data_IF_510957714150
#
_entry.id   IF_510957714150
#
_cell.length_a   1.000
_cell.length_b   1.000
_cell.length_c   1.000
_cell.angle_alpha   90.00
_cell.angle_beta   90.00
_cell.angle_gamma   90.00
#
_symmetry.space_group_name_H-M   'P 1'
#
loop_
_entity.id
_entity.type
_entity.pdbx_description
1 polymer ?
#
# COMPACT_ATOMS: atom_id res chain seq x y z
N UNK A 1 -8.18 -28.92 -0.59
CA UNK A 1 -7.84 -28.51 -2.15
C UNK A 1 -7.10 -27.32 -2.67
N UNK A 2 -6.47 -27.72 -3.58
CA UNK A 2 -5.08 -26.46 -3.94
C UNK A 2 -6.11 -25.49 -4.93
N UNK A 3 -6.26 -24.27 -4.75
CA UNK A 3 -6.72 -23.49 -5.20
C UNK A 3 -6.40 -23.28 -6.15
N UNK A 4 -7.46 -22.99 -7.61
CA UNK A 4 -6.80 -23.23 -8.89
C UNK A 4 -5.60 -21.66 -9.04
N UNK A 5 -4.36 -21.88 -9.67
CA UNK A 5 -3.80 -20.89 -10.39
C UNK A 5 -4.49 -21.06 -11.62
N UNK A 6 -4.32 -19.18 -11.79
CA UNK A 6 -4.83 -18.94 -13.10
C UNK A 6 -4.01 -18.54 -14.00
N UNK A 7 -3.91 -19.08 -15.38
CA UNK A 7 -2.80 -18.89 -16.96
C UNK A 7 -2.88 -17.94 -17.20
N UNK A 8 -2.39 -16.74 -16.36
CA UNK A 8 -2.56 -15.01 -17.36
C UNK A 8 -1.17 -14.94 -17.68
N UNK A 9 -1.29 -14.63 -19.15
CA UNK A 9 -0.24 -13.80 -19.79
C UNK A 9 -0.84 -12.39 -19.74
N UNK A 10 0.52 -11.27 -19.35
CA UNK A 10 -0.32 -9.91 -19.54
C UNK A 10 1.37 -9.17 -20.19
N UNK A 11 1.34 -8.43 -21.42
CA UNK A 11 2.01 -7.69 -22.09
C UNK A 11 1.73 -6.64 -21.65
N UNK A 12 2.03 -5.72 -20.41
CA UNK A 12 1.25 -4.30 -20.10
C UNK A 12 2.40 -3.00 -20.23
N UNK A 13 3.38 -3.56 -20.53
CA UNK A 13 4.32 -2.70 -20.58
C UNK A 13 4.43 -1.56 -21.58
N UNK A 14 4.68 -0.41 -21.39
CA UNK A 14 4.98 0.79 -22.47
C UNK A 14 3.49 0.76 -23.21
N UNK A 15 2.36 0.40 -22.85
CA UNK A 15 1.29 0.16 -23.60
C UNK A 15 0.44 2.09 -23.23
N UNK A 16 -0.17 2.67 -24.15
CA UNK A 16 -1.15 3.80 -23.78
C UNK A 16 -1.85 3.33 -22.83
N UNK A 17 -2.70 4.62 -21.72
CA UNK A 17 -3.29 4.01 -20.74
C UNK A 17 -4.66 3.49 -21.51
N UNK A 18 -5.21 3.73 -22.85
CA UNK A 18 -6.04 3.25 -23.30
C UNK A 18 -6.13 1.60 -23.93
N UNK A 19 -4.62 1.13 -24.38
CA UNK A 19 -4.94 0.18 -24.80
C UNK A 19 -4.52 -0.86 -23.08
N UNK A 20 -4.06 -0.42 -22.39
CA UNK A 20 -3.42 -1.26 -21.16
C UNK A 20 -4.85 -1.20 -20.35
N UNK A 21 -5.58 -0.22 -20.24
CA UNK A 21 -7.29 -0.91 -20.00
C UNK A 21 -7.85 -1.87 -20.65
N UNK A 22 -7.41 -1.65 -22.03
CA UNK A 22 -8.38 -2.87 -22.69
C UNK A 22 -7.88 -4.53 -22.56
N UNK A 23 -6.34 -4.44 -22.41
CA UNK A 23 -6.12 -6.00 -22.04
C UNK A 23 -6.25 -6.06 -20.91
N UNK A 24 -6.63 -5.27 -19.36
CA UNK A 24 -7.16 -5.35 -18.36
C UNK A 24 -8.50 -6.21 -18.83
N UNK A 25 -8.80 -5.37 -19.13
CA UNK A 25 -10.54 -5.75 -19.24
C UNK A 25 -10.84 -7.03 -20.40
N UNK A 26 -10.00 -7.19 -21.53
CA UNK A 26 -9.84 -8.87 -21.65
C UNK A 26 -9.72 -10.13 -21.10
N UNK A 27 -8.31 -9.60 -20.19
CA UNK A 27 -8.02 -10.75 -19.37
C UNK A 27 -9.14 -11.12 -18.28
N UNK A 28 -9.94 -9.78 -17.13
CA UNK A 28 -10.54 -9.93 -16.18
C UNK A 28 -12.24 -10.92 -16.79
N UNK A 29 -12.57 -10.20 -18.03
CA UNK A 29 -13.95 -10.82 -18.81
C UNK A 29 -13.32 -12.11 -18.90
N UNK A 30 -12.21 -12.66 -19.37
CA UNK A 30 -11.79 -14.16 -19.72
C UNK A 30 -12.11 -15.24 -18.02
N UNK A 31 -11.75 -14.14 -16.64
CA UNK A 31 -11.69 -15.25 -15.35
C UNK A 31 -12.56 -14.50 -14.24
N UNK A 32 -13.63 -13.51 -15.21
CA UNK A 32 -13.98 -12.72 -13.76
C UNK A 32 -15.29 -11.84 -14.67
N UNK A 33 -15.17 -10.48 -14.12
CA UNK A 33 -15.52 -9.25 -14.65
C UNK A 33 -14.72 -8.12 -14.64
N UNK A 34 -15.06 -7.00 -15.97
CA UNK A 34 -14.23 -5.78 -15.69
C UNK A 34 -15.55 -4.93 -15.60
N UNK A 35 -15.88 -3.44 -14.91
CA UNK A 35 -16.88 -2.51 -14.87
C UNK A 35 -16.16 -1.13 -14.69
N UNK A 36 -16.50 -0.40 -15.72
CA UNK A 36 -16.48 0.94 -15.72
C UNK A 36 -17.59 1.45 -14.48
N UNK A 37 -16.56 1.99 -13.59
CA UNK A 37 -17.02 2.86 -12.37
C UNK A 37 -16.83 4.36 -12.67
N UNK A 38 -18.35 4.58 -13.25
CA UNK A 38 -18.22 6.78 -13.47
C UNK A 38 -16.91 6.77 -14.77
N UNK A 39 -16.49 7.93 -14.30
CA UNK A 39 -15.77 8.37 -15.76
C UNK A 39 -14.31 8.22 -15.34
N UNK A 40 -13.91 7.60 -14.88
CA UNK A 40 -12.46 7.79 -13.78
C UNK A 40 -12.18 6.72 -12.82
N UNK A 41 -12.78 5.88 -12.56
CA UNK A 41 -12.63 4.39 -11.72
C UNK A 41 -13.21 3.44 -12.78
N UNK A 42 -12.91 2.01 -12.26
CA UNK A 42 -13.08 0.68 -13.42
C UNK A 42 -12.64 -0.23 -11.70
N UNK A 43 -13.96 -1.54 -12.28
CA UNK A 43 -13.44 -2.43 -11.41
C UNK A 43 -12.69 -3.51 -12.26
N UNK A 44 -11.78 -4.34 -11.47
CA UNK A 44 -11.53 -5.55 -12.10
C UNK A 44 -11.28 -6.99 -11.19
N UNK A 45 -12.37 -7.94 -11.66
CA UNK A 45 -12.07 -9.73 -10.88
C UNK A 45 -11.58 -10.28 -12.00
N UNK A 46 -10.94 -11.14 -10.85
CA UNK A 46 -10.31 -12.44 -11.63
C UNK A 46 -11.01 -13.45 -10.09
N UNK A 47 -11.73 -14.08 -10.61
CA UNK A 47 -12.00 -15.32 -10.16
C UNK A 47 -10.74 -16.89 -10.07
N UNK A 48 -10.83 -16.70 -8.73
CA UNK A 48 -9.94 -17.75 -8.50
C UNK A 48 -10.08 -19.21 -7.77
N UNK A 49 -9.25 -18.76 -6.08
CA UNK A 49 -9.70 -19.25 -5.35
C UNK A 49 -10.48 -18.62 -4.55
N UNK A 50 -10.63 -19.43 -3.07
CA UNK A 50 -11.78 -18.86 -2.00
C UNK A 50 -11.11 -17.98 -1.08
N UNK A 51 -10.08 -17.33 -1.61
CA UNK A 51 -9.28 -16.00 -0.95
C UNK A 51 -9.29 -14.65 -1.66
N UNK A 52 -9.22 -13.87 -1.28
CA UNK A 52 -10.01 -12.71 -1.93
C UNK A 52 -8.99 -11.68 -1.42
N UNK A 53 -8.17 -11.03 -2.63
CA UNK A 53 -7.50 -10.00 -2.12
C UNK A 53 -8.07 -8.36 -3.04
N UNK A 54 -8.54 -7.74 -2.33
CA UNK A 54 -9.31 -6.46 -2.67
C UNK A 54 -7.96 -5.40 -2.66
N UNK A 55 -7.80 -4.87 -4.05
CA UNK A 55 -6.46 -3.58 -3.82
C UNK A 55 -7.61 -2.42 -4.29
N UNK A 56 -6.97 -1.46 -4.08
CA UNK A 56 -7.16 0.08 -4.23
C UNK A 56 -5.88 0.37 -5.05
N UNK A 57 -6.21 1.01 -6.56
CA UNK A 57 -4.91 1.45 -7.06
C UNK A 57 -5.01 2.52 -8.31
N UNK A 58 -3.68 3.28 -8.05
CA UNK A 58 -3.72 4.15 -9.20
C UNK A 58 -3.09 3.80 -10.29
N UNK A 59 -3.34 4.40 -11.61
CA UNK A 59 -3.25 3.56 -12.80
C UNK A 59 -1.74 3.89 -13.11
N UNK A 60 -1.44 5.33 -12.74
CA UNK A 60 -0.42 6.17 -13.50
C UNK A 60 1.16 5.26 -12.46
N UNK A 61 0.15 5.00 -11.17
CA UNK A 61 1.32 4.69 -9.92
C UNK A 61 1.89 3.43 -10.47
N UNK A 62 0.51 2.14 -10.68
CA UNK A 62 0.96 1.10 -11.28
C UNK A 62 1.74 0.98 -12.84
N UNK A 63 1.33 1.75 -13.67
CA UNK A 63 2.24 1.64 -15.03
C UNK A 63 3.51 2.30 -14.38
N UNK A 64 3.71 3.10 -13.75
CA UNK A 64 5.04 3.48 -13.34
C UNK A 64 6.07 2.49 -12.45
N UNK A 65 5.71 1.78 -11.87
CA UNK A 65 6.42 1.49 -10.68
C UNK A 65 6.21 -0.28 -10.47
N UNK A 66 4.83 -0.59 -11.11
CA UNK A 66 4.67 -2.24 -10.28
C UNK A 66 5.61 -3.02 -11.41
N UNK A 67 6.17 -4.19 -11.30
CA UNK A 67 6.72 -5.04 -12.15
C UNK A 67 5.57 -4.95 -13.28
N UNK A 68 6.11 -5.49 -14.08
CA UNK A 68 5.23 -5.31 -15.76
C UNK A 68 4.46 -4.16 -15.78
N UNK A 69 4.16 -3.54 -15.38
CA UNK A 69 2.90 -2.83 -15.28
C UNK A 69 1.58 -3.21 -15.25
N UNK A 70 1.32 -4.34 -14.30
CA UNK A 70 0.50 -5.20 -14.00
C UNK A 70 -0.24 -5.00 -12.71
N UNK A 71 -1.24 -4.95 -12.30
CA UNK A 71 -2.05 -4.82 -11.37
C UNK A 71 -1.71 -5.36 -9.98
N UNK A 72 -1.65 -5.40 -8.97
CA UNK A 72 -0.61 -6.04 -7.89
C UNK A 72 -1.08 -7.87 -7.85
N UNK A 73 -2.33 -7.66 -7.44
CA UNK A 73 -3.15 -8.70 -7.51
C UNK A 73 -3.12 -10.12 -8.48
N UNK A 74 -2.43 -9.22 -9.60
CA UNK A 74 -2.44 -10.37 -10.65
C UNK A 74 -1.17 -11.23 -10.42
N UNK A 75 -0.29 -11.26 -9.89
CA UNK A 75 1.03 -11.95 -9.06
C UNK A 75 0.06 -13.19 -8.33
N UNK A 76 -0.50 -13.06 -8.09
CA UNK A 76 -1.19 -13.98 -6.51
C UNK A 76 -2.21 -14.76 -7.05
N UNK A 77 -3.02 -14.04 -8.61
CA UNK A 77 -3.87 -15.01 -8.85
C UNK A 77 -3.56 -15.37 -10.10
N UNK A 78 -1.86 -15.65 -10.18
CA UNK A 78 -0.85 -16.49 -10.93
C UNK A 78 -0.04 -17.59 -10.27
N UNK A 79 0.23 -17.05 -9.07
CA UNK A 79 1.23 -18.13 -7.92
C UNK A 79 0.70 -18.31 -7.06
N UNK A 80 -0.57 -17.40 -6.47
CA UNK A 80 -1.27 -18.63 -5.12
C UNK A 80 -2.48 -18.71 -4.98
N UNK A 81 -2.63 -18.77 -6.35
CA UNK A 81 -4.22 -18.54 -6.78
C UNK A 81 -5.61 -18.16 -5.65
N UNK A 82 -4.81 -17.03 -5.35
CA UNK A 82 -6.21 -16.13 -4.89
C UNK A 82 -6.87 -15.07 -6.04
N UNK A 83 -8.36 -15.10 -5.66
CA UNK A 83 -9.32 -14.10 -6.27
C UNK A 83 -8.45 -13.03 -5.89
N UNK A 84 -9.26 -11.98 -7.10
CA UNK A 84 -8.65 -10.45 -7.10
C UNK A 84 -9.46 -9.55 -7.48
N UNK A 85 -9.74 -8.56 -6.66
CA UNK A 85 -10.73 -7.40 -6.67
C UNK A 85 -9.84 -6.23 -7.08
N UNK A 86 -9.22 -5.24 -7.97
CA UNK A 86 -8.91 -4.54 -8.22
C UNK A 86 -9.72 -3.07 -8.59
N UNK A 87 -9.99 -2.10 -7.80
CA UNK A 87 -10.63 -0.84 -7.87
C UNK A 87 -9.29 0.18 -8.34
N UNK A 88 -9.54 0.67 -9.81
CA UNK A 88 -8.75 0.94 -10.35
C UNK A 88 -8.87 3.10 -10.29
N UNK A 89 -8.28 3.84 -10.21
CA UNK A 89 -8.40 5.18 -10.64
C UNK A 89 -7.58 5.73 -11.50
N UNK A 90 -8.16 6.63 -11.87
CA UNK A 90 -7.17 6.95 -13.40
C UNK A 90 -6.83 8.52 -13.05
N UNK A 91 -7.01 8.83 -11.27
CA UNK A 91 -6.89 9.89 -10.70
C UNK A 91 -6.88 9.94 -9.19
N UNK A 92 -6.05 10.97 -8.61
CA UNK A 92 -5.81 10.91 -7.11
C UNK A 92 -7.58 11.41 -6.72
N UNK A 93 -8.17 10.10 -6.23
CA UNK A 93 -9.80 10.56 -6.45
C UNK A 93 -10.53 10.27 -5.03
N UNK A 94 -8.74 9.47 -3.74
CA UNK A 94 -9.63 9.16 -2.79
C UNK A 94 -10.87 7.81 -3.09
N UNK A 95 -11.53 7.73 -4.16
CA UNK A 95 -12.44 6.92 -4.93
C UNK A 95 -13.76 7.43 -4.05
N UNK A 96 -13.89 8.69 -3.93
CA UNK A 96 -15.12 9.37 -3.48
C UNK A 96 -16.01 9.36 -4.90
N UNK A 97 -15.99 8.60 -5.72
CA UNK A 97 -16.90 8.64 -6.88
C UNK A 97 -18.53 8.22 -6.80
N UNK A 98 -19.42 8.27 -7.04
CA UNK A 98 -20.71 7.40 -6.59
C UNK A 98 -20.92 6.35 -7.21
N UNK A 99 -20.41 6.17 -8.50
CA UNK A 99 -20.35 5.18 -9.21
C UNK A 99 -19.24 3.88 -8.12
N UNK A 100 -18.57 4.44 -7.80
CA UNK A 100 -17.81 3.32 -7.00
C UNK A 100 -18.46 2.87 -5.56
N UNK A 101 -19.25 3.62 -4.65
CA UNK A 101 -20.33 3.71 -3.73
C UNK A 101 -21.33 2.35 -4.26
N UNK A 102 -21.59 2.79 -4.90
CA UNK A 102 -23.04 2.21 -5.43
C UNK A 102 -22.57 0.81 -6.26
N UNK A 103 -21.23 0.72 -6.29
CA UNK A 103 -20.65 -1.13 -6.57
C UNK A 103 -20.38 -1.57 -5.52
N UNK A 104 -19.83 -0.88 -3.99
CA UNK A 104 -19.57 -1.75 -3.39
C UNK A 104 -20.92 -2.01 -2.09
N UNK A 105 -21.77 -1.65 -2.31
CA UNK A 105 -22.92 -1.08 -1.85
C UNK A 105 -23.79 -2.64 -2.70
N UNK A 106 -23.69 -2.72 -4.05
CA UNK A 106 -24.40 -3.87 -4.96
C UNK A 106 -23.67 -4.97 -4.42
N UNK A 107 -22.40 -5.38 -4.46
CA UNK A 107 -21.63 -6.36 -3.52
C UNK A 107 -21.96 -7.13 -2.53
N UNK A 108 -21.95 -5.95 -1.61
CA UNK A 108 -22.84 -6.06 -0.03
C UNK A 108 -23.94 -6.57 -0.11
N UNK A 109 -25.16 -6.18 -1.35
CA UNK A 109 -26.56 -6.56 -0.92
C UNK A 109 -26.33 -7.89 -1.62
N UNK A 110 -25.66 -8.15 -2.45
CA UNK A 110 -25.51 -9.32 -3.21
C UNK A 110 -24.20 -10.39 -2.41
N UNK A 111 -24.30 -10.16 -0.95
CA UNK A 111 -23.38 -11.59 -0.73
C UNK A 111 -22.22 -11.89 -1.06
N UNK A 112 -21.64 -11.04 -1.68
CA UNK A 112 -19.99 -11.14 -2.60
C UNK A 112 -19.18 -11.71 -1.77
N UNK A 113 -18.95 -11.18 -0.39
CA UNK A 113 -17.99 -11.39 0.31
C UNK A 113 -18.02 -12.30 1.07
N UNK A 114 -19.10 -13.15 1.12
CA UNK A 114 -19.54 -14.23 1.73
C UNK A 114 -18.68 -15.70 1.21
N UNK A 115 -18.67 -15.43 0.12
CA UNK A 115 -18.30 -16.40 -0.44
C UNK A 115 -16.57 -17.28 -0.59
N UNK A 116 -15.69 -16.15 0.38
CA UNK A 116 -14.77 -16.46 0.54
C UNK A 116 -14.38 -16.35 1.86
N UNK A 117 -13.48 -17.38 1.77
CA UNK A 117 -12.77 -17.55 3.35
C UNK A 117 -11.95 -16.79 4.32
N UNK A 118 -11.41 -15.40 3.18
CA UNK A 118 -10.27 -14.76 3.82
C UNK A 118 -10.27 -13.71 2.70
N UNK A 119 -10.97 -12.33 3.39
CA UNK A 119 -10.48 -11.28 2.82
C UNK A 119 -9.52 -10.49 3.53
N UNK A 120 -9.16 -10.00 2.02
CA UNK A 120 -8.08 -8.86 2.69
C UNK A 120 -7.56 -7.39 1.71
N UNK A 121 -7.87 -6.40 2.21
CA UNK A 121 -8.10 -5.15 1.62
C UNK A 121 -6.79 -4.50 2.05
N UNK A 122 -6.27 -3.89 0.80
CA UNK A 122 -4.84 -3.47 0.48
C UNK A 122 -4.91 -2.06 -0.37
N UNK A 123 -3.85 -1.10 0.45
CA UNK A 123 -3.87 0.18 -0.39
C UNK A 123 -2.72 0.90 0.24
N UNK A 124 -2.11 2.30 -0.21
CA UNK A 124 -1.35 3.04 0.08
C UNK A 124 -1.57 4.42 -0.18
N UNK A 125 -1.52 5.60 0.65
CA UNK A 125 -1.81 6.52 0.24
C UNK A 125 -3.56 6.69 0.18
N UNK A 126 -3.75 7.76 -0.75
CA UNK A 126 -5.09 7.66 -1.45
C UNK A 126 -6.24 6.32 -1.39
N UNK A 127 -5.18 5.08 -1.81
CA UNK A 127 -5.59 3.76 -2.13
C UNK A 127 -5.69 3.08 -0.55
N UNK A 128 -4.68 3.21 0.56
CA UNK A 128 -4.85 3.16 1.77
C UNK A 128 -6.08 3.50 2.67
N UNK A 129 -6.31 5.14 2.09
CA UNK A 129 -7.53 5.61 2.84
C UNK A 129 -8.89 4.53 2.07
N UNK A 130 -9.02 4.38 0.68
CA UNK A 130 -9.78 3.32 0.26
C UNK A 130 -9.89 2.43 0.54
N UNK A 131 -8.98 1.33 0.82
CA UNK A 131 -8.72 0.20 1.54
C UNK A 131 -9.76 -0.38 2.65
N UNK A 132 -8.85 0.74 3.83
CA UNK A 132 -9.97 0.58 4.75
C UNK A 132 -11.19 1.48 4.92
N UNK A 133 -11.60 2.36 4.44
CA UNK A 133 -12.75 3.24 3.85
C UNK A 133 -14.15 1.86 3.38
N UNK A 134 -13.76 1.16 2.51
CA UNK A 134 -14.51 0.10 1.74
C UNK A 134 -14.35 -1.28 2.74
N UNK A 135 -13.60 -1.60 3.36
CA UNK A 135 -13.59 -2.79 4.24
C UNK A 135 -14.83 -2.97 5.07
N UNK A 136 -15.76 -1.70 5.50
CA UNK A 136 -17.11 -2.34 5.96
C UNK A 136 -18.02 -3.05 5.29
N UNK A 137 -17.56 -3.19 4.05
CA UNK A 137 -18.93 -3.81 3.15
C UNK A 137 -18.44 -5.30 3.48
N UNK A 138 -16.85 -5.92 3.93
CA UNK A 138 -16.50 -7.27 4.04
C UNK A 138 -16.52 -7.39 6.12
N UNK A 139 -17.14 -7.63 7.01
CA UNK A 139 -17.04 -7.80 8.16
C UNK A 139 -16.19 -9.02 8.55
N UNK A 140 -15.34 -9.18 9.26
CA UNK A 140 -14.23 -9.94 9.00
C UNK A 140 -13.27 -9.68 8.77
N UNK A 141 -13.13 -8.97 7.45
CA UNK A 141 -11.88 -8.82 6.53
C UNK A 141 -10.81 -8.48 7.11
N UNK A 142 -9.22 -8.54 6.65
CA UNK A 142 -8.52 -7.86 6.92
C UNK A 142 -7.94 -6.89 6.01
N UNK A 143 -7.22 -5.76 6.91
CA UNK A 143 -7.01 -4.43 6.22
C UNK A 143 -5.51 -4.25 6.31
N UNK A 144 -4.56 -4.02 5.40
CA UNK A 144 -3.37 -3.42 5.23
C UNK A 144 -2.94 -2.17 4.64
N UNK A 145 -3.46 -1.24 5.38
CA UNK A 145 -3.01 0.10 4.81
C UNK A 145 -1.81 1.38 4.99
N UNK A 146 -0.73 1.42 4.21
CA UNK A 146 0.15 2.04 4.23
C UNK A 146 -0.05 3.84 3.87
N UNK A 147 0.53 4.26 5.16
CA UNK A 147 0.28 5.54 5.34
C UNK A 147 -1.33 6.47 4.49
N UNK A 148 -2.13 5.62 5.13
CA UNK A 148 -3.72 6.22 4.72
C UNK A 148 -3.86 7.47 5.59
N UNK A 149 -4.46 8.11 4.72
CA UNK A 149 -5.16 9.37 5.13
C UNK A 149 -6.57 8.45 5.74
N UNK A 150 -6.66 9.62 6.96
CA UNK A 150 -8.25 8.86 7.65
C UNK A 150 -9.10 9.70 6.95
N UNK A 151 -9.18 11.00 6.83
CA UNK A 151 -9.87 11.45 6.03
C UNK A 151 -9.18 13.20 4.98
N UNK A 152 -9.82 13.67 4.42
CA UNK A 152 -9.85 15.21 3.86
C UNK A 152 -10.70 15.81 4.22
N UNK A 153 -11.58 15.69 4.88
CA UNK A 153 -12.39 16.45 5.76
C UNK A 153 -11.77 17.75 6.20
N UNK A 154 -12.31 19.21 6.47
CA UNK A 154 -11.72 20.46 6.68
C UNK A 154 -11.55 20.23 8.25
N UNK A 155 -12.72 20.04 8.79
CA UNK A 155 -12.99 19.88 9.78
C UNK A 155 -12.22 18.88 11.21
N UNK A 156 -11.81 17.71 10.44
CA UNK A 156 -11.09 17.03 10.86
C UNK A 156 -9.80 17.32 10.56
N UNK A 157 -8.98 16.91 9.53
CA UNK A 157 -8.12 17.13 8.84
C UNK A 157 -7.69 18.50 8.15
N UNK A 158 -7.90 19.59 9.29
CA UNK A 158 -7.65 20.71 8.23
C UNK A 158 -6.01 21.26 8.96
N UNK A 159 -5.20 20.55 9.64
CA UNK A 159 -3.98 20.42 9.75
C UNK A 159 -3.35 19.59 8.12
N UNK A 160 -3.69 19.04 7.51
CA UNK A 160 -3.17 18.55 6.80
C UNK A 160 -3.31 19.67 5.36
N UNK A 161 -1.96 19.99 4.77
CA UNK A 161 -2.28 21.05 3.73
C UNK A 161 -1.63 20.33 2.13
N UNK A 162 -1.60 19.20 2.44
CA UNK A 162 -0.79 18.30 1.03
C UNK A 162 -1.93 18.44 -0.07
N UNK A 163 -3.20 18.32 0.50
CA UNK A 163 -4.30 17.87 -0.68
C UNK A 163 -5.65 18.52 -0.56
N UNK A 164 -5.38 19.96 0.05
CA UNK A 164 -6.17 21.05 -0.32
C UNK A 164 -7.34 21.19 -1.53
N UNK A 165 -6.71 21.15 -2.25
CA UNK A 165 -7.99 21.14 -3.75
C UNK A 165 -8.86 19.77 -3.59
N UNK A 166 -8.35 18.69 -3.12
CA UNK A 166 -9.44 18.02 -3.04
C UNK A 166 -9.88 17.78 -1.40
N UNK A 167 -10.21 18.72 -0.66
CA UNK A 167 -11.49 18.34 0.47
C UNK A 167 -12.77 18.92 0.00
N UNK A 168 -12.76 19.40 -1.27
CA UNK A 168 -13.86 19.60 -1.91
C UNK A 168 -14.76 18.21 -2.61
N UNK A 169 -13.98 17.21 -2.46
CA UNK A 169 -14.94 15.48 -2.23
C UNK A 169 -15.66 15.87 -0.81
N UNK A 170 -16.20 14.81 -0.95
CA UNK A 170 -17.25 14.69 0.42
C UNK A 170 -16.86 13.30 1.45
N UNK A 171 -16.25 13.58 2.57
CA UNK A 171 -15.43 12.80 3.67
C UNK A 171 -16.77 12.53 4.83
N UNK A 172 -17.97 12.94 4.50
CA UNK A 172 -18.69 12.86 5.53
C UNK A 172 -20.11 11.61 5.21
N UNK A 173 -20.06 11.21 3.90
CA UNK A 173 -21.14 10.28 3.29
C UNK A 173 -20.78 9.05 3.70
N UNK A 174 -21.36 7.90 3.07
CA UNK A 174 -21.25 6.53 2.95
C UNK A 174 -19.36 6.46 2.72
N UNK A 175 -18.54 5.54 3.80
CA UNK A 175 -17.04 5.44 2.95
C UNK A 175 -16.56 6.48 3.59
N UNK A 176 -17.07 7.53 4.12
CA UNK A 176 -16.07 8.90 4.12
C UNK A 176 -15.18 9.08 5.48
N UNK A 177 -15.51 8.57 6.42
CA UNK A 177 -14.42 8.07 7.57
C UNK A 177 -13.59 7.33 7.80
N UNK A 178 -12.74 6.80 7.16
CA UNK A 178 -11.76 5.51 7.06
C UNK A 178 -12.10 4.96 8.79
N UNK A 179 -11.41 5.41 10.02
CA UNK A 179 -11.11 4.84 11.09
C UNK A 179 -12.24 4.57 11.50
N UNK A 180 -13.65 5.29 11.27
CA UNK A 180 -14.83 4.11 11.87
C UNK A 180 -15.37 2.95 10.90
N UNK A 181 -14.94 3.16 9.89
CA UNK A 181 -15.36 2.09 8.54
C UNK A 181 -14.31 1.04 8.77
N UNK A 182 -13.45 0.98 9.49
CA UNK A 182 -12.72 -0.46 9.66
C UNK A 182 -12.99 -1.00 10.86
N UNK A 183 -14.37 -0.58 11.77
CA UNK A 183 -15.13 -1.53 13.15
C UNK A 183 -15.18 -2.48 13.04
N UNK A 184 -15.16 -2.95 11.61
CA UNK A 184 -15.88 -4.35 11.51
C UNK A 184 -14.64 -5.07 11.38
N UNK A 185 -13.72 -4.90 10.82
CA UNK A 185 -12.90 -5.74 9.95
C UNK A 185 -12.19 -6.94 11.74
N UNK A 186 -11.58 -7.69 11.02
CA UNK A 186 -10.99 -8.89 12.27
C UNK A 186 -9.57 -8.07 12.68
N UNK A 187 -8.48 -7.56 11.94
CA UNK A 187 -7.52 -6.87 12.01
C UNK A 187 -6.75 -5.91 10.81
N UNK A 188 -6.32 -5.07 11.51
CA UNK A 188 -6.01 -3.73 10.44
C UNK A 188 -4.81 -3.22 10.89
N UNK A 189 -3.89 -3.14 9.71
CA UNK A 189 -2.29 -3.07 9.98
C UNK A 189 -2.13 -1.83 9.30
N UNK A 190 -1.90 -0.76 10.22
CA UNK A 190 -1.79 0.90 9.89
C UNK A 190 -0.30 1.18 9.60
N UNK A 191 0.71 0.96 8.66
CA UNK A 191 1.69 1.25 8.64
C UNK A 191 2.50 2.23 8.19
N UNK A 192 3.36 3.17 8.96
CA UNK A 192 3.61 4.48 8.44
C UNK A 192 4.85 5.31 9.25
N UNK A 193 5.25 5.94 8.48
CA UNK A 193 7.03 6.92 9.02
C UNK A 193 6.26 7.93 9.95
N UNK A 194 6.71 7.50 11.10
CA UNK A 194 6.45 8.60 12.73
C UNK A 194 7.50 9.44 12.12
N UNK A 195 8.52 9.77 11.39
CA UNK A 195 9.13 11.05 10.93
C UNK A 195 8.17 12.02 9.90
N UNK A 196 7.31 11.33 9.54
CA UNK A 196 6.50 11.94 8.46
C UNK A 196 5.05 12.43 9.13
N UNK A 197 4.99 13.80 9.81
CA UNK A 197 4.00 14.62 10.29
C UNK A 197 2.94 13.97 10.28
N UNK A 198 2.36 14.66 9.09
CA UNK A 198 0.73 14.43 8.66
C UNK A 198 0.49 13.15 8.58
N UNK A 199 1.81 11.53 8.09
CA UNK A 199 0.80 10.41 8.07
C UNK A 199 1.22 10.07 9.44
N UNK A 200 2.00 10.71 10.16
CA UNK A 200 1.85 10.27 11.93
C UNK A 200 0.69 10.57 11.88
N UNK A 201 -0.06 11.59 12.26
CA UNK A 201 -1.49 12.18 12.44
C UNK A 201 -2.37 11.12 12.12
N UNK A 202 -2.55 11.18 10.89
CA UNK A 202 -3.18 10.56 10.37
C UNK A 202 -3.60 8.96 10.89
N UNK A 203 -2.61 8.56 10.77
CA UNK A 203 -2.55 7.04 11.74
C UNK A 203 -2.76 6.58 12.91
N UNK A 204 -2.53 8.33 13.90
CA UNK A 204 -2.79 8.18 15.01
C UNK A 204 -4.97 8.33 15.52
N UNK A 205 -5.26 8.97 14.21
CA UNK A 205 -6.62 8.99 14.45
C UNK A 205 -7.26 7.25 13.80
N UNK A 206 -6.84 6.23 13.89
CA UNK A 206 -7.59 4.60 13.84
C UNK A 206 -7.16 4.65 15.25
N UNK A 207 -8.18 4.46 15.80
CA UNK A 207 -8.16 4.16 17.54
C UNK A 207 -9.02 2.55 18.19
N UNK A 208 -9.29 2.05 16.94
CA UNK A 208 -10.53 0.79 17.29
C UNK A 208 -9.01 -0.40 17.90
N UNK A 209 -10.02 -1.18 18.77
CA UNK A 209 -8.80 -1.93 19.14
C UNK A 209 -8.38 -3.08 18.56
N UNK A 210 -9.32 -3.39 17.21
CA UNK A 210 -8.17 -4.08 16.20
C UNK A 210 -7.26 -3.63 15.39
N UNK A 211 -7.13 -2.51 15.77
CA UNK A 211 -5.76 -1.62 14.93
C UNK A 211 -4.35 -1.76 15.24
N UNK A 212 -3.38 -2.54 14.69
CA UNK A 212 -2.00 -2.05 14.85
C UNK A 212 -1.48 -1.31 14.11
N UNK A 213 -0.95 -0.10 14.89
CA UNK A 213 -0.02 0.92 14.44
C UNK A 213 1.07 0.20 14.09
N UNK A 214 2.08 0.46 12.92
CA UNK A 214 2.84 -0.64 12.62
C UNK A 214 3.75 0.63 12.03
N UNK A 215 4.45 1.19 13.02
CA UNK A 215 6.20 2.10 12.78
C UNK A 215 6.79 2.10 11.52
N UNK A 216 7.32 2.68 10.74
CA UNK A 216 8.35 2.22 9.65
C UNK A 216 9.23 3.55 9.58
N UNK A 217 10.21 4.00 10.78
CA UNK A 217 10.80 5.22 10.73
C UNK A 217 11.70 5.18 9.60
N UNK A 218 11.95 6.86 9.09
CA UNK A 218 13.03 7.12 8.46
C UNK A 218 13.02 6.22 6.60
N UNK A 219 11.64 5.55 6.68
CA UNK A 219 11.49 5.38 4.75
C UNK A 219 10.21 6.41 4.43
N UNK A 220 10.06 7.68 4.59
CA UNK A 220 9.28 8.82 3.83
C UNK A 220 8.10 8.37 3.29
N UNK A 221 7.71 9.18 2.85
CA UNK A 221 5.95 8.90 2.39
C UNK A 221 5.68 7.93 1.15
N UNK A 222 6.56 7.51 0.49
CA UNK A 222 6.82 6.08 -0.48
C UNK A 222 7.10 4.89 0.30
N UNK A 223 6.24 4.66 1.43
CA UNK A 223 6.24 3.95 1.89
C UNK A 223 6.10 2.05 1.08
N UNK A 224 5.22 2.25 0.26
CA UNK A 224 4.92 1.37 -0.93
C UNK A 224 5.70 0.66 -1.52
N UNK A 225 6.84 1.58 -1.97
CA UNK A 225 7.61 1.43 -3.24
C UNK A 225 8.87 1.02 -2.46
N UNK A 226 9.24 1.50 -0.83
CA UNK A 226 10.14 1.12 -0.08
C UNK A 226 9.82 -0.65 0.55
N UNK A 227 8.85 -1.11 0.28
CA UNK A 227 8.19 -2.23 1.03
C UNK A 227 8.80 -2.90 -0.21
N UNK A 228 8.43 -2.82 -1.42
CA UNK A 228 8.50 -3.45 -2.79
C UNK A 228 10.07 -3.33 -3.18
N UNK A 229 10.73 -2.37 -2.58
CA UNK A 229 12.50 -2.56 -2.98
C UNK A 229 12.93 -3.57 -1.79
N UNK A 230 12.57 -3.49 -0.24
CA UNK A 230 13.26 -4.35 0.86
C UNK A 230 12.56 -5.45 0.56
N UNK A 231 11.62 -5.91 -0.83
CA UNK A 231 10.73 -7.70 -0.83
C UNK A 231 9.82 -7.61 0.62
N UNK A 232 9.68 -6.74 1.04
CA UNK A 232 8.75 -7.26 2.26
C UNK A 232 7.34 -7.04 2.12
N UNK A 233 6.45 -6.54 0.85
CA UNK A 233 5.16 -5.96 0.88
C UNK A 233 4.78 -7.46 0.40
N UNK A 234 5.06 -7.93 -0.15
CA UNK A 234 4.70 -9.55 -0.67
C UNK A 234 4.49 -10.27 0.66
N UNK A 235 5.53 -10.47 1.37
CA UNK A 235 6.07 -11.66 2.11
C UNK A 235 4.69 -10.64 3.47
N UNK A 236 4.49 -9.32 3.82
CA UNK A 236 3.48 -8.59 4.34
C UNK A 236 1.58 -8.93 3.87
N UNK A 237 1.33 -9.31 2.85
CA UNK A 237 0.21 -9.50 2.24
C UNK A 237 0.02 -11.49 2.28
N UNK A 238 0.93 -11.69 2.19
CA UNK A 238 0.90 -13.15 2.71
C UNK A 238 0.62 -13.42 3.79
N UNK A 239 1.08 -13.01 5.17
CA UNK A 239 1.08 -13.22 5.85
C UNK A 239 -0.42 -12.71 6.67
N UNK A 240 -0.69 -11.57 6.11
CA UNK A 240 -2.20 -11.47 6.42
C UNK A 240 -2.88 -12.14 5.95
N UNK A 241 -2.92 -12.26 4.38
CA UNK A 241 -4.01 -13.56 4.06
C UNK A 241 -4.06 -14.96 4.93
N UNK A 242 -3.22 -14.91 5.64
CA UNK A 242 -2.73 -16.69 6.54
C UNK A 242 -3.16 -16.33 7.98
N UNK A 243 -3.35 -15.21 8.19
CA UNK A 243 -4.10 -14.25 9.28
C UNK A 243 -2.92 -14.60 10.49
N UNK A 244 -1.93 -14.57 9.97
CA UNK A 244 -0.37 -14.62 10.32
C UNK A 244 0.31 -13.37 10.54
N UNK A 245 0.26 -12.56 10.29
CA UNK A 245 0.55 -11.06 10.18
C UNK A 245 0.17 -9.93 11.67
N UNK A 246 1.08 -9.71 12.25
CA UNK A 246 1.17 -8.77 13.77
C UNK A 246 2.17 -7.89 13.75
N UNK A 247 2.43 -7.23 14.89
CA UNK A 247 3.41 -6.05 15.62
C UNK A 247 5.08 -6.72 14.77
N UNK A 248 5.00 -8.46 15.53
CA UNK A 248 5.90 -8.77 15.87
C UNK A 248 6.15 -8.85 14.46
N UNK A 249 5.79 -10.02 13.67
CA UNK A 249 5.99 -9.99 12.60
C UNK A 249 6.71 -9.50 11.14
N UNK A 250 5.92 -7.78 11.60
CA UNK A 250 6.48 -6.40 10.76
C UNK A 250 7.20 -5.88 11.32
N UNK A 251 7.35 -6.01 12.35
CA UNK A 251 8.97 -5.70 12.90
C UNK A 251 10.11 -6.53 12.70
N UNK A 252 9.74 -7.57 12.23
CA UNK A 252 10.99 -8.66 11.59
C UNK A 252 11.24 -8.16 10.04
N UNK A 253 10.01 -8.51 9.44
CA UNK A 253 10.14 -7.78 8.15
C UNK A 253 11.02 -6.79 7.83
N UNK A 254 10.45 -5.67 8.72
CA UNK A 254 11.21 -4.26 8.49
C UNK A 254 12.70 -3.73 8.80
N UNK A 255 13.05 -5.16 9.09
CA UNK A 255 14.83 -5.50 9.66
C UNK A 255 15.83 -5.62 8.17
N UNK A 256 14.69 -6.15 6.95
CA UNK A 256 15.12 -5.64 5.91
C UNK A 256 15.86 -4.50 5.37
N UNK A 257 15.53 -3.04 5.81
CA UNK A 257 15.70 -2.06 5.71
C UNK A 257 17.57 -2.05 6.20
N UNK A 258 17.87 -2.82 6.91
CA UNK A 258 19.48 -2.66 6.82
C UNK A 258 20.30 -3.04 5.70
N UNK A 259 19.32 -3.50 4.67
CA UNK A 259 19.99 -3.90 3.27
C UNK A 259 19.96 -2.66 2.32
N UNK A 260 18.82 -2.19 2.34
CA UNK A 260 18.30 -0.94 1.68
C UNK A 260 19.16 -0.06 1.73
N UNK A 261 19.71 0.16 0.30
CA UNK A 261 20.85 1.36 -0.02
C UNK A 261 20.22 2.51 0.07
N UNK A 262 19.24 3.13 -0.16
CA UNK A 262 18.21 4.39 -0.39
C UNK A 262 18.09 4.48 1.62
N UNK A 263 17.91 3.78 2.06
CA UNK A 263 17.63 4.09 3.55
C UNK A 263 19.02 4.01 3.91
N UNK A 264 20.02 3.39 4.21
CA UNK A 264 21.56 3.45 4.60
C UNK A 264 21.79 5.08 4.72
N UNK A 265 21.85 5.57 2.99
CA UNK A 265 22.08 7.01 2.35
C UNK A 265 21.40 7.10 3.35
N UNK A 266 20.02 7.74 3.63
CA UNK A 266 18.97 8.83 4.30
C UNK A 266 19.86 8.80 5.46
N UNK A 267 19.32 7.54 6.64
CA UNK A 267 20.21 7.40 7.91
C UNK A 267 21.65 8.44 7.99
N UNK A 268 22.48 7.79 7.24
CA UNK A 268 23.48 8.29 7.36
C UNK A 268 23.79 9.92 7.21
N UNK A 269 23.06 10.43 5.97
CA UNK A 269 22.77 11.83 6.27
C UNK A 269 21.92 12.01 7.74
N UNK A 270 20.79 11.83 7.98
CA UNK A 270 20.40 12.17 9.22
C UNK A 270 21.60 12.32 10.24
N UNK A 271 22.27 11.36 10.47
CA UNK A 271 23.24 11.25 11.48
C UNK A 271 24.37 12.01 11.02
N UNK A 272 24.70 12.40 10.62
CA UNK A 272 25.79 13.39 9.76
C UNK A 272 25.08 14.82 10.23
N UNK A 273 24.09 15.14 9.90
CA UNK A 273 23.50 16.36 10.31
C UNK A 273 23.54 16.53 11.50
N UNK A 274 22.83 15.56 12.66
CA UNK A 274 22.81 15.58 13.77
C UNK A 274 24.13 15.42 14.69
N UNK A 275 25.31 15.54 14.19
CA UNK A 275 26.32 15.34 14.66
C UNK A 275 26.96 14.02 15.09
N UNK A 276 25.79 12.81 14.77
CA UNK A 276 26.61 11.26 16.01
C UNK A 276 27.36 10.73 14.58
N UNK A 277 28.71 11.24 14.70
CA UNK A 277 29.34 11.55 13.57
C UNK A 277 29.70 9.68 13.52
N UNK A 278 30.11 9.09 14.79
CA UNK A 278 30.83 7.69 15.15
C UNK A 278 29.78 6.63 14.09
N UNK A 279 28.58 6.57 14.76
CA UNK A 279 27.38 6.23 14.34
C UNK A 279 27.36 6.09 12.34
N UNK A 280 27.34 7.64 11.78
CA UNK A 280 27.58 7.45 10.74
C UNK A 280 28.70 6.45 10.06
N UNK A 281 30.12 6.94 10.30
CA UNK A 281 31.37 5.63 10.42
C UNK A 281 30.88 4.77 10.04
N UNK A 282 30.12 4.06 11.15
CA UNK A 282 30.06 2.44 11.62
C UNK A 282 29.11 2.42 10.44
N UNK A 283 27.78 2.52 9.83
CA UNK A 283 27.27 2.98 8.49
C UNK A 283 27.88 2.51 7.51
N UNK A 284 28.41 2.93 7.10
CA UNK A 284 29.51 4.03 6.08
C UNK A 284 30.46 2.65 6.20
N UNK A 285 30.92 2.19 6.95
CA UNK A 285 31.72 0.35 7.07
C UNK A 285 30.73 -0.41 7.06
N UNK A 286 30.16 -0.67 7.20
CA UNK A 286 29.23 -1.91 7.51
C UNK A 286 28.91 -2.26 5.58
N UNK A 287 28.42 -0.50 5.40
CA UNK A 287 27.76 -1.00 3.79
C UNK A 287 28.78 -1.25 2.84
N UNK A 288 30.21 -0.62 3.33
CA UNK A 288 30.96 -0.85 2.31
C UNK A 288 31.75 -1.92 1.89
N UNK A 289 31.76 -2.73 3.66
CA UNK A 289 32.06 -4.15 3.36
C UNK A 289 30.98 -5.30 2.47
N UNK A 290 30.13 -4.62 2.22
CA UNK A 290 28.97 -5.09 1.25
C UNK A 290 28.59 -5.36 0.20
N UNK A 291 29.70 -4.00 -0.67
CA UNK A 291 29.69 -3.39 -2.06
C UNK A 291 30.44 -2.02 -1.94
N UNK A 292 30.50 -1.53 -3.32
CA UNK A 292 31.30 -0.53 -3.67
C UNK A 292 30.20 0.46 -4.25
N UNK A 293 30.70 1.54 -3.14
CA UNK A 293 29.30 2.47 -3.08
C UNK A 293 30.05 3.69 -2.58
N UNK A 294 29.69 4.35 -3.93
CA UNK A 294 30.62 6.24 -3.87
C UNK A 294 30.29 7.38 -2.88
N UNK A 295 29.12 7.00 -2.51
CA UNK A 295 28.22 8.04 -1.47
C UNK A 295 28.81 7.61 -0.26
N UNK A 296 29.12 6.14 0.49
CA UNK A 296 29.74 5.69 1.76
C UNK A 296 31.55 5.86 1.67
N UNK A 297 31.76 5.99 0.60
CA UNK A 297 33.44 5.97 0.07
C UNK A 297 33.47 7.33 0.89
N UNK A 298 32.97 8.64 0.33
CA UNK A 298 32.85 9.54 0.29
C UNK A 298 32.49 9.97 1.30
N UNK A 299 31.66 9.49 2.29
CA UNK A 299 31.24 10.19 3.11
C UNK A 299 32.02 10.04 4.53
N UNK A 300 32.31 8.64 4.30
CA UNK A 300 33.25 8.01 5.61
C UNK A 300 35.08 8.55 5.42
N UNK A 301 35.58 9.21 4.27
CA UNK A 301 36.62 10.00 4.58
C UNK A 301 36.60 11.51 4.73
N UNK A 302 35.61 11.79 4.37
CA UNK A 302 35.02 13.38 5.07
C UNK A 302 35.11 13.22 6.57
N UNK A 303 34.12 12.08 7.14
CA UNK A 303 33.93 12.16 8.33
C UNK A 303 35.12 11.95 9.23
N UNK A 304 36.44 11.62 8.71
CA UNK A 304 37.34 10.83 9.74
C UNK A 304 38.68 12.64 9.37
N UNK A 305 38.58 12.63 8.11
CA UNK A 305 39.58 14.15 7.98
C UNK A 305 39.18 15.03 8.63
N UNK A 306 38.03 15.49 9.30
CA UNK A 306 37.51 15.96 10.45
C UNK A 306 37.38 15.52 11.78
N UNK A 307 37.89 14.25 12.14
CA UNK A 307 38.08 14.45 13.34
C UNK A 307 39.53 14.32 13.65
N UNK A 308 40.31 14.41 12.89
CA UNK A 308 41.59 14.65 12.77
C UNK A 308 42.76 16.09 13.15
N UNK A 309 41.54 16.75 12.97
CA UNK A 309 41.52 18.32 13.05
C UNK A 309 40.54 19.04 14.23
#
# INVERSE_FOLDING_TARGET
MKDPQLTIETDLTDLSPNDWFAQIDDICEDFGFFEQLGCTHFAGFLEAGNKLLVTFENVEDIRAHNPDAEPRGFAYARHDGWSHLAIFSMSRSWFRDRAVYDFFDRLSDDAFFEDFETVVFHGANECGYAAAAFSVVAPGATVIALSPQATLDASVAGWDHRYRAHRRLDFQSRYGYAPDMVEGADAVFIAYDPHEPMDAIHAGLFRNSNVALMPAPLLGRQLARSFDRMGIHDVMIKLAMDGSLDKKRFAQLLRARRYDEPYMRNLTRQLVAQGHRDLACVICEYMLRRGQNAFFTKTLSGLRDKSAA
#
